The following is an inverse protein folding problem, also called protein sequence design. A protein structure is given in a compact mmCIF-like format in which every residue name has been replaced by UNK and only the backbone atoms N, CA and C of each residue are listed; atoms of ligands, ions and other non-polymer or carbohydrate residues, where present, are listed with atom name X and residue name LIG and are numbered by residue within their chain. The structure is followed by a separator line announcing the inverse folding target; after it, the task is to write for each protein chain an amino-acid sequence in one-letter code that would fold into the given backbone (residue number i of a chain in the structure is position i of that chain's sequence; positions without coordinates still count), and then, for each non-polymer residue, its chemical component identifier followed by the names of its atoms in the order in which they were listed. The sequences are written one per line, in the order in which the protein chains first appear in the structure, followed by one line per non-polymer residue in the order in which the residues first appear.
data_IF_829484191124
#
_entry.id   IF_829484191124
#
_cell.length_a   1.000
_cell.length_b   1.000
_cell.length_c   1.000
_cell.angle_alpha   90.00
_cell.angle_beta   90.00
_cell.angle_gamma   90.00
#
_symmetry.space_group_name_H-M   'P 1'
#
loop_
_entity.id
_entity.type
_entity.pdbx_description
1 polymer ?
#
# COMPACT_ATOMS: atom_id res chain seq x y z
N UNK A 1 -11.47 -8.02 15.40
CA UNK A 1 -11.27 -6.76 14.36
C UNK A 1 -12.34 -6.52 14.49
N UNK A 2 -13.83 -6.63 15.56
CA UNK A 2 -15.01 -5.73 15.15
C UNK A 2 -14.47 -4.51 15.98
N UNK A 3 -13.78 -4.74 17.40
CA UNK A 3 -13.12 -3.50 18.30
C UNK A 3 -13.07 -2.90 17.88
N UNK A 4 -11.83 -2.66 16.58
CA UNK A 4 -10.84 -2.44 16.06
C UNK A 4 -11.81 -1.31 14.34
N UNK A 5 -12.85 -1.83 14.36
CA UNK A 5 -13.39 -1.43 13.14
C UNK A 5 -13.59 -1.79 12.07
N UNK A 6 -12.65 -2.56 12.34
CA UNK A 6 -12.33 -3.87 11.04
C UNK A 6 -13.68 -4.51 10.65
N UNK A 7 -13.62 -5.14 9.36
CA UNK A 7 -14.59 -6.51 9.10
C UNK A 7 -14.07 -7.39 9.35
N UNK A 8 -15.32 -8.28 10.40
CA UNK A 8 -14.66 -9.57 10.90
C UNK A 8 -14.94 -10.76 10.13
N UNK A 9 -15.43 -10.76 8.58
CA UNK A 9 -15.43 -11.36 7.33
C UNK A 9 -13.74 -11.60 6.89
N UNK A 10 -12.83 -10.41 7.08
CA UNK A 10 -11.43 -10.13 6.60
C UNK A 10 -10.71 -11.45 6.78
N UNK A 11 -10.85 -11.86 8.16
CA UNK A 11 -10.15 -12.60 8.61
C UNK A 11 -9.74 -13.78 7.55
N UNK A 12 -11.37 -14.96 7.96
CA UNK A 12 -11.61 -15.93 7.37
C UNK A 12 -11.23 -15.71 5.44
N UNK A 13 -11.29 -14.76 4.92
CA UNK A 13 -10.96 -14.43 3.98
C UNK A 13 -9.48 -13.95 3.67
N UNK A 14 -8.53 -13.81 4.59
CA UNK A 14 -7.15 -13.78 4.75
C UNK A 14 -7.10 -15.36 4.68
N UNK A 15 -7.59 -15.90 5.80
CA UNK A 15 -6.65 -17.44 5.56
C UNK A 15 -7.66 -18.39 4.67
N UNK A 16 -7.83 -18.24 3.98
CA UNK A 16 -8.10 -18.55 2.72
C UNK A 16 -7.53 -18.51 1.41
N UNK A 17 -7.27 -17.32 1.50
CA UNK A 17 -6.08 -16.82 0.21
C UNK A 17 -4.88 -17.45 0.67
N UNK A 18 -4.53 -17.66 1.76
CA UNK A 18 -3.34 -18.16 2.55
C UNK A 18 -3.06 -19.82 2.38
N UNK A 19 -3.94 -20.33 2.87
CA UNK A 19 -4.20 -21.75 2.05
C UNK A 19 -4.46 -22.00 0.80
N UNK A 20 -4.63 -21.43 -0.25
CA UNK A 20 -4.61 -21.53 -1.37
C UNK A 20 -3.71 -21.20 -1.72
N UNK A 21 -2.52 -20.29 -1.78
CA UNK A 21 -1.46 -19.60 -1.85
C UNK A 21 -0.61 -21.05 -1.72
N UNK A 22 -0.65 -21.71 -0.39
CA UNK A 22 0.37 -22.54 -0.10
C UNK A 22 0.16 -24.07 -0.40
N UNK A 23 -1.54 -24.19 -1.20
CA UNK A 23 -2.12 -25.38 -1.16
C UNK A 23 -1.08 -26.28 -1.76
N UNK A 24 -0.01 -25.84 -2.43
CA UNK A 24 0.74 -26.61 -4.16
C UNK A 24 2.42 -26.30 -3.58
N UNK A 25 2.77 -25.57 -2.73
CA UNK A 25 3.97 -24.98 -2.33
C UNK A 25 4.65 -25.76 -1.64
N UNK A 26 5.91 -26.02 -2.05
CA UNK A 26 6.69 -27.56 -1.67
C UNK A 26 7.41 -26.80 0.01
N UNK A 27 6.64 -25.37 0.37
CA UNK A 27 7.55 -24.69 1.47
C UNK A 27 6.39 -24.63 2.11
N UNK A 28 5.72 -24.19 3.41
CA UNK A 28 4.82 -23.57 3.94
C UNK A 28 5.77 -22.50 4.85
N UNK A 29 4.91 -21.26 5.02
CA UNK A 29 5.43 -20.06 5.25
C UNK A 29 5.77 -20.41 6.66
N UNK A 30 7.45 -19.84 7.75
CA UNK A 30 7.37 -20.07 8.99
C UNK A 30 6.23 -19.71 10.05
N UNK A 31 5.48 -19.13 9.96
CA UNK A 31 3.95 -18.81 10.58
C UNK A 31 2.98 -19.81 10.48
N UNK A 32 3.28 -20.53 9.44
CA UNK A 32 2.08 -21.77 9.26
C UNK A 32 2.72 -22.89 9.88
N UNK A 33 3.53 -22.79 10.49
CA UNK A 33 4.08 -24.15 11.35
C UNK A 33 4.27 -23.62 12.33
N UNK A 34 4.42 -22.39 13.06
CA UNK A 34 3.58 -22.40 14.60
C UNK A 34 2.16 -22.33 14.71
N UNK A 35 1.81 -21.81 13.33
CA UNK A 35 0.33 -21.17 13.65
C UNK A 35 -0.24 -21.80 12.22
N UNK A 36 -0.81 -23.01 12.59
CA UNK A 36 -1.50 -23.62 11.59
C UNK A 36 -2.43 -23.43 10.41
N UNK A 37 -2.99 -23.06 9.60
CA UNK A 37 -4.32 -22.72 9.44
C UNK A 37 -5.06 -23.90 8.46
N UNK A 38 -5.71 -24.38 9.25
CA UNK A 38 -6.17 -25.64 9.05
C UNK A 38 -7.86 -25.11 8.47
N UNK A 39 -8.00 -26.27 7.64
CA UNK A 39 -9.74 -25.75 7.30
C UNK A 39 -10.85 -26.16 8.05
N UNK A 40 -10.63 -26.72 9.82
CA UNK A 40 -11.32 -26.51 10.40
C UNK A 40 -11.31 -24.89 11.64
N UNK A 41 -10.36 -24.52 11.48
CA UNK A 41 -9.99 -23.09 11.71
C UNK A 41 -10.43 -22.16 10.72
N UNK A 42 -10.74 -22.39 9.60
CA UNK A 42 -11.43 -21.32 8.40
C UNK A 42 -13.01 -21.37 8.78
N UNK A 43 -13.73 -22.84 9.14
CA UNK A 43 -14.65 -22.99 9.55
C UNK A 43 -15.39 -22.47 10.67
N UNK A 44 -14.62 -22.50 12.21
CA UNK A 44 -15.00 -21.69 12.67
C UNK A 44 -14.90 -20.02 12.62
N UNK A 45 -13.77 -19.97 12.43
CA UNK A 45 -13.78 -18.29 12.12
C UNK A 45 -14.38 -17.75 11.15
N UNK A 46 -14.98 -18.30 9.74
CA UNK A 46 -16.19 -18.34 9.62
C UNK A 46 -17.38 -17.79 10.36
N UNK A 47 -17.61 -19.42 11.22
CA UNK A 47 -18.79 -19.12 12.22
C UNK A 47 -19.23 -17.76 13.02
N UNK A 48 -17.73 -17.54 13.29
CA UNK A 48 -17.71 -16.75 14.61
C UNK A 48 -17.71 -15.19 13.84
N UNK A 49 -17.38 -15.10 12.69
CA UNK A 49 -17.89 -13.65 11.89
C UNK A 49 -18.96 -13.40 11.31
N UNK A 50 -19.85 -14.68 10.94
CA UNK A 50 -21.10 -14.36 10.69
C UNK A 50 -21.95 -14.12 11.39
N UNK A 51 -21.45 -14.22 12.64
CA UNK A 51 -22.48 -13.65 14.27
C UNK A 51 -22.05 -12.24 14.84
N UNK A 52 -21.06 -11.62 14.02
CA UNK A 52 -20.75 -10.72 14.15
C UNK A 52 -21.48 -9.36 13.23
N UNK A 53 -21.33 -7.98 13.71
CA UNK A 53 -22.46 -6.85 12.85
C UNK A 53 -21.90 -6.64 11.58
N UNK A 54 -22.48 -6.50 10.60
CA UNK A 54 -21.52 -6.40 9.36
C UNK A 54 -21.55 -5.07 9.03
N UNK A 55 -20.30 -4.93 8.47
CA UNK A 55 -20.07 -3.64 8.50
C UNK A 55 -18.32 -3.38 8.74
N UNK A 56 -17.64 -2.07 8.51
CA UNK A 56 -16.32 -2.26 8.95
C UNK A 56 -15.84 -1.32 8.09
N UNK A 57 -14.40 -1.13 8.33
CA UNK A 57 -13.54 0.02 7.53
C UNK A 57 -12.68 -1.37 6.58
N UNK A 58 -13.13 -1.57 5.32
CA UNK A 58 -12.08 -2.17 4.35
C UNK A 58 -11.16 -1.39 3.49
N UNK A 59 -10.03 -1.34 3.54
CA UNK A 59 -8.91 -1.17 2.57
C UNK A 59 -9.13 0.26 2.18
N UNK A 60 -8.44 1.30 3.20
CA UNK A 60 -8.46 2.46 3.64
C UNK A 60 -7.41 2.66 2.52
N UNK A 61 -7.23 3.79 1.85
CA UNK A 61 -6.65 5.08 0.67
C UNK A 61 -4.89 4.71 1.51
N UNK A 62 -4.90 5.18 2.79
CA UNK A 62 -3.39 5.12 3.62
C UNK A 62 -2.81 3.65 3.25
N UNK A 63 -3.71 2.64 3.77
CA UNK A 63 -2.70 1.21 3.94
C UNK A 63 -2.79 0.63 2.45
N UNK A 64 -3.75 0.93 1.39
CA UNK A 64 -3.30 0.88 -0.45
C UNK A 64 -1.86 1.75 -0.51
N UNK A 65 -1.49 2.97 -0.37
CA UNK A 65 -0.35 3.81 -0.27
C UNK A 65 0.60 3.03 0.42
N UNK A 66 0.72 2.75 1.56
CA UNK A 66 1.97 1.70 2.52
C UNK A 66 2.04 0.41 1.39
N UNK A 67 0.82 -0.03 1.08
CA UNK A 67 1.27 -1.51 0.36
C UNK A 67 1.96 -1.09 -0.85
N UNK A 68 1.31 -0.38 -1.78
CA UNK A 68 2.42 0.00 -2.93
C UNK A 68 3.41 0.53 -2.68
N UNK A 69 4.10 1.32 -1.37
CA UNK A 69 5.35 1.72 -0.95
C UNK A 69 5.94 0.33 -0.92
N UNK A 70 5.58 -0.54 0.28
CA UNK A 70 5.81 -1.90 0.55
C UNK A 70 6.33 -2.07 -0.62
N UNK A 71 5.43 -2.50 -1.19
CA UNK A 71 5.49 -3.14 -3.03
C UNK A 71 6.86 -2.81 -3.76
N UNK A 72 7.19 -2.14 -3.98
CA UNK A 72 8.10 -1.07 -4.48
C UNK A 72 9.44 -1.39 -3.65
N UNK A 73 9.22 -1.31 -2.14
CA UNK A 73 10.48 -1.27 -1.95
C UNK A 73 11.21 -2.35 -2.21
N UNK A 74 10.50 -3.68 -2.38
CA UNK A 74 10.98 -4.89 -2.90
C UNK A 74 11.08 -5.32 -3.91
N UNK A 75 11.07 -4.46 -5.18
CA UNK A 75 10.74 -4.89 -6.63
C UNK A 75 11.90 -4.45 -6.96
N UNK A 76 13.04 -5.24 -7.54
CA UNK A 76 14.34 -5.34 -7.98
C UNK A 76 13.66 -4.23 -9.53
N UNK A 77 13.02 -4.09 -9.97
CA UNK A 77 12.69 -3.33 -11.24
C UNK A 77 12.18 -2.47 -10.91
N UNK A 78 12.35 -0.95 -10.86
CA UNK A 78 11.85 -0.49 -10.87
C UNK A 78 10.86 0.71 -12.06
N UNK A 79 11.31 0.21 -13.57
CA UNK A 79 11.31 0.21 -14.73
C UNK A 79 9.66 -0.65 -14.77
N UNK A 80 9.81 -1.86 -14.42
CA UNK A 80 8.57 -2.58 -14.61
C UNK A 80 7.95 -2.36 -13.53
N UNK A 81 8.09 -1.96 -12.35
CA UNK A 81 6.76 -1.51 -11.27
C UNK A 81 6.14 -0.18 -11.77
N UNK A 82 7.12 0.70 -12.89
CA UNK A 82 6.70 2.24 -12.92
C UNK A 82 5.39 1.69 -14.48
N UNK A 83 5.52 0.60 -15.30
CA UNK A 83 4.95 0.07 -16.71
C UNK A 83 3.90 -0.17 -15.79
N UNK A 84 3.53 -1.22 -14.78
CA UNK A 84 2.33 -1.70 -14.12
C UNK A 84 1.78 -0.30 -13.46
N UNK A 85 2.36 0.59 -12.74
CA UNK A 85 1.37 1.80 -12.29
C UNK A 85 0.41 2.30 -13.31
N UNK A 86 1.30 2.53 -14.63
CA UNK A 86 1.33 2.93 -15.80
C UNK A 86 0.19 2.76 -16.34
N UNK A 87 -0.03 1.17 -16.63
CA UNK A 87 -1.04 0.76 -16.87
C UNK A 87 -2.56 0.43 -15.87
N UNK A 88 -2.51 0.78 -14.82
CA UNK A 88 -3.29 0.88 -13.89
C UNK A 88 -3.61 2.34 -14.17
N UNK A 89 -3.40 3.29 -14.55
CA UNK A 89 -3.94 4.57 -14.32
C UNK A 89 -3.96 4.94 -15.89
N UNK A 90 -3.36 4.15 -16.87
CA UNK A 90 -4.14 3.98 -18.51
C UNK A 90 -5.90 3.78 -18.53
N UNK A 91 -6.08 2.60 -17.48
CA UNK A 91 -7.29 2.24 -17.35
C UNK A 91 -8.03 2.50 -16.61
N UNK A 92 -7.40 3.33 -15.29
CA UNK A 92 -8.54 4.34 -14.39
C UNK A 92 -7.83 5.36 -13.86
N UNK A 93 -7.38 6.77 -14.92
CA UNK A 93 -6.69 7.64 -14.10
C UNK A 93 -7.04 8.72 -13.44
N UNK A 94 -8.30 8.23 -12.31
CA UNK A 94 -8.58 8.95 -11.36
C UNK A 94 -8.03 7.69 -9.81
N UNK A 95 -7.30 6.99 -10.47
CA UNK A 95 -6.33 5.62 -9.30
C UNK A 95 -5.14 6.53 -8.48
N UNK A 96 -5.66 7.27 -7.13
CA UNK A 96 -4.36 7.94 -6.59
C UNK A 96 -3.34 6.96 -6.02
N UNK A 97 -3.56 5.50 -6.06
CA UNK A 97 -3.19 4.85 -5.48
C UNK A 97 -1.81 4.29 -6.73
N UNK A 98 -2.86 4.31 -7.88
CA UNK A 98 -1.79 4.33 -8.90
C UNK A 98 -0.88 5.22 -9.58
N UNK A 99 -1.28 6.52 -9.11
CA UNK A 99 -0.37 7.74 -9.38
C UNK A 99 0.83 7.80 -8.46
N UNK A 100 0.43 7.54 -7.32
CA UNK A 100 0.98 7.38 -6.11
C UNK A 100 2.39 6.26 -6.17
N UNK A 101 2.10 5.60 -6.97
CA UNK A 101 2.70 3.81 -6.67
C UNK A 101 3.94 4.96 -8.25
N UNK A 102 3.65 5.02 -9.11
CA UNK A 102 3.94 5.71 -10.46
C UNK A 102 5.36 6.06 -9.51
N UNK A 103 4.35 7.55 -9.22
CA UNK A 103 5.54 8.50 -9.09
C UNK A 103 7.04 7.97 -7.94
N UNK A 104 6.41 6.96 -7.31
CA UNK A 104 7.49 6.37 -6.20
C UNK A 104 8.56 5.65 -7.09
N UNK A 105 7.92 4.74 -8.33
CA UNK A 105 8.56 3.88 -9.39
C UNK A 105 9.69 4.96 -9.74
N UNK A 106 9.24 6.37 -10.47
CA UNK A 106 9.78 7.50 -10.90
C UNK A 106 11.04 7.63 -10.23
N UNK A 107 10.88 7.97 -8.94
CA UNK A 107 12.02 8.63 -8.14
C UNK A 107 13.08 7.27 -7.66
N UNK A 108 12.56 6.15 -7.88
CA UNK A 108 13.41 5.24 -7.85
C UNK A 108 14.27 4.65 -9.21
N UNK A 109 13.77 5.13 -10.24
CA UNK A 109 14.01 5.42 -11.54
C UNK A 109 15.16 6.51 -11.99
N UNK A 110 15.22 7.77 -11.71
CA UNK A 110 15.93 8.57 -11.46
C UNK A 110 15.04 9.64 -12.48
N UNK A 111 13.29 9.36 -12.56
CA UNK A 111 12.80 10.14 -13.63
C UNK A 111 11.95 11.24 -13.00
N UNK A 112 12.93 12.05 -11.89
CA UNK A 112 12.42 13.26 -11.18
C UNK A 112 11.47 14.08 -11.76
N UNK A 113 11.86 14.60 -13.01
CA UNK A 113 10.43 15.31 -13.67
C UNK A 113 8.91 15.19 -14.00
N UNK A 114 9.00 13.66 -14.18
CA UNK A 114 7.48 12.88 -14.32
C UNK A 114 6.90 12.54 -12.91
N UNK A 115 8.13 12.24 -11.98
CA UNK A 115 7.32 11.87 -10.70
C UNK A 115 6.68 13.13 -10.08
N UNK A 116 7.80 14.53 -10.23
CA UNK A 116 7.00 15.76 -9.79
C UNK A 116 5.41 15.87 -10.66
N UNK A 117 5.33 15.65 -11.32
CA UNK A 117 4.00 15.94 -12.45
C UNK A 117 3.10 14.93 -11.79
N UNK A 118 3.08 13.83 -11.50
CA UNK A 118 2.78 12.42 -11.03
C UNK A 118 2.21 13.36 -9.32
N UNK A 119 3.08 13.20 -8.54
CA UNK A 119 2.62 13.92 -7.59
C UNK A 119 2.12 15.18 -6.82
N UNK A 120 2.35 15.75 -7.90
CA UNK A 120 1.63 17.55 -7.69
C UNK A 120 0.24 17.57 -7.76
N UNK A 121 -0.88 16.61 -8.47
CA UNK A 121 -1.98 16.50 -8.24
C UNK A 121 -2.15 15.66 -6.90
N UNK A 122 -1.69 14.74 -6.19
CA UNK A 122 -2.42 14.50 -5.22
C UNK A 122 -2.12 15.17 -3.84
N UNK A 123 -0.85 16.33 -3.45
CA UNK A 123 -0.33 16.80 -3.19
C UNK A 123 -1.88 18.04 -3.15
N UNK A 124 -2.19 18.64 -4.10
CA UNK A 124 -3.01 19.25 -4.18
C UNK A 124 -4.31 18.41 -3.61
N UNK A 125 -4.73 17.79 -3.66
CA UNK A 125 -6.03 16.72 -3.49
C UNK A 125 -5.84 16.92 -1.74
N UNK A 126 -5.09 16.71 -1.46
CA UNK A 126 -4.27 16.06 0.02
C UNK A 126 -3.28 16.78 0.55
N UNK A 127 -3.21 18.05 1.15
CA UNK A 127 -1.75 18.75 1.28
C UNK A 127 -1.27 18.27 2.34
N UNK A 128 -2.01 17.85 3.27
CA UNK A 128 -1.61 17.80 5.00
C UNK A 128 -1.15 16.17 4.89
N UNK A 129 -1.44 15.09 3.83
CA UNK A 129 -1.05 13.62 3.97
C UNK A 129 0.33 13.71 4.56
N UNK A 130 0.63 12.86 5.00
CA UNK A 130 1.90 12.44 5.55
C UNK A 130 2.69 11.06 3.98
N UNK A 131 1.73 10.63 4.02
CA UNK A 131 2.45 9.77 2.32
C UNK A 131 2.53 10.24 1.51
N UNK A 132 2.01 11.38 0.86
CA UNK A 132 2.17 12.16 -0.23
C UNK A 132 3.47 12.91 0.67
N UNK A 133 3.22 13.57 1.19
CA UNK A 133 4.53 14.46 1.41
C UNK A 133 5.64 14.27 2.04
N UNK A 134 5.89 13.01 2.54
CA UNK A 134 6.93 12.14 2.63
C UNK A 134 7.33 11.58 0.98
N UNK A 135 6.74 11.50 0.11
CA UNK A 135 7.24 10.94 -1.33
C UNK A 135 7.61 11.92 -1.72
N UNK A 136 7.02 13.58 -1.61
CA UNK A 136 7.56 14.67 -2.14
C UNK A 136 8.93 14.98 -1.64
N UNK A 137 9.23 14.89 -0.25
CA UNK A 137 11.14 14.87 0.26
C UNK A 137 11.39 13.90 -0.15
N UNK A 138 11.14 12.69 -0.03
CA UNK A 138 12.31 12.04 -0.89
C UNK A 138 12.24 11.83 -2.38
N UNK A 139 11.53 13.07 -2.94
CA UNK A 139 12.28 13.22 -4.39
C UNK A 139 12.83 14.66 -4.43
N UNK A 140 12.38 15.46 -3.48
CA UNK A 140 13.38 16.72 -3.42
C UNK A 140 14.91 16.12 -3.06
N UNK A 141 15.34 15.04 -2.04
CA UNK A 141 16.10 14.88 -1.83
C UNK A 141 17.20 14.07 -3.30
N UNK A 142 16.18 13.54 -3.69
CA UNK A 142 17.09 12.49 -5.00
C UNK A 142 17.25 13.43 -6.08
N UNK A 143 16.29 14.62 -6.20
CA UNK A 143 17.05 15.78 -6.99
C UNK A 143 18.12 16.80 -6.31
N UNK A 144 18.57 16.45 -5.41
CA UNK A 144 19.25 17.51 -4.85
C UNK A 144 18.82 18.82 -4.48
N UNK A 145 17.41 19.09 -4.52
CA UNK A 145 16.94 20.02 -3.77
C UNK A 145 17.08 19.89 -2.19
N UNK A 146 17.98 19.80 -1.31
CA UNK A 146 17.84 19.75 -0.03
C UNK A 146 16.71 20.96 0.87
N UNK A 147 17.03 22.29 0.55
CA UNK A 147 16.37 23.08 0.80
C UNK A 147 14.94 23.25 1.32
N UNK A 148 14.61 22.80 -0.50
CA UNK A 148 13.09 22.13 0.20
C UNK A 148 12.59 21.16 0.74
N UNK A 149 13.13 20.57 1.01
CA UNK A 149 13.02 19.35 1.40
C UNK A 149 12.99 19.13 3.31
N UNK A 150 14.45 20.32 3.72
CA UNK A 150 14.37 20.14 4.90
C UNK A 150 12.93 20.87 5.27
N UNK A 151 12.79 22.54 4.24
CA UNK A 151 11.85 23.46 4.53
C UNK A 151 10.11 22.51 5.10
N UNK A 152 9.70 21.30 3.98
CA UNK A 152 8.68 20.75 3.85
C UNK A 152 9.01 19.81 5.51
N UNK A 153 9.62 19.48 5.72
CA UNK A 153 10.29 18.27 6.94
C UNK A 153 9.67 19.48 8.01
N UNK A 154 9.94 20.73 8.37
CA UNK A 154 9.63 21.76 9.61
C UNK A 154 8.20 21.88 9.28
N UNK A 155 7.99 21.98 8.23
CA UNK A 155 6.31 22.77 8.52
C UNK A 155 5.71 21.06 8.80
N UNK A 156 6.24 19.64 8.39
CA UNK A 156 4.88 18.84 8.67
C UNK A 156 5.66 18.53 10.23
N UNK A 157 6.40 19.01 10.85
CA UNK A 157 6.60 18.82 13.09
C UNK A 157 5.81 19.93 13.40
N UNK A 158 5.55 20.87 12.57
CA UNK A 158 5.18 22.28 13.36
C UNK A 158 3.46 22.33 12.97
N UNK A 159 2.74 21.15 12.39
CA UNK A 159 1.36 21.23 12.54
C UNK A 159 0.69 19.83 13.44
#
# INVERSE_FOLDING_TARGET
LEKAGYDPRSMPTMFERLMRQYRFDAKPPEFLLTHPVTESRIADTRNRAEQAKPGGKEDSLRYQLIRARVQLQYEDTPGLAAKRFQAQLDENPKNDVARYGLAIAQIKGTQLKQARENLAPLLAKAPNDITYNLAQIELDITSNHLPDAQQRTDRMLTQ
#
